data_IF_704880114809
#
_entry.id   IF_704880114809
#
_cell.length_a   1.000
_cell.length_b   1.000
_cell.length_c   1.000
_cell.angle_alpha   90.00
_cell.angle_beta   90.00
_cell.angle_gamma   90.00
#
_symmetry.space_group_name_H-M   'P 1'
#
loop_
_entity.id
_entity.type
_entity.pdbx_description
1 polymer ?
#
# COMPACT_ATOMS: atom_id res chain seq x y z
N UNK A 1 -15.52 -4.05 -8.09
CA UNK A 1 -15.15 -3.33 -6.93
C UNK A 1 -14.90 -4.04 -6.28
N UNK A 2 -13.14 -4.00 -5.48
CA UNK A 2 -13.54 -4.57 -4.09
C UNK A 2 -13.11 -3.37 -3.24
N UNK A 3 -13.76 -3.13 -1.87
CA UNK A 3 -13.01 -2.86 -0.82
C UNK A 3 -12.20 -3.12 0.46
N UNK A 4 -10.91 -2.28 0.18
CA UNK A 4 -9.96 -2.89 0.92
C UNK A 4 -9.64 -2.11 2.09
N UNK A 5 -9.69 -2.78 3.31
CA UNK A 5 -9.59 -1.95 4.95
C UNK A 5 -7.99 -1.82 5.38
N UNK A 6 -7.52 -0.91 6.15
CA UNK A 6 -6.13 -0.54 6.31
C UNK A 6 -5.67 -1.28 6.91
N UNK A 7 -6.28 -1.57 8.26
CA UNK A 7 -6.55 -2.84 8.97
C UNK A 7 -6.13 -4.48 8.89
N UNK A 8 -6.69 -4.52 7.89
CA UNK A 8 -6.59 -6.18 7.19
C UNK A 8 -7.43 -6.72 7.80
N UNK A 9 -8.05 -6.56 8.91
CA UNK A 9 -9.09 -7.55 9.48
C UNK A 9 -9.34 -8.82 9.38
N UNK A 10 -9.74 -8.52 7.86
CA UNK A 10 -10.15 -10.00 7.06
C UNK A 10 -8.74 -10.89 6.82
N UNK A 11 -7.52 -10.46 6.94
CA UNK A 11 -6.67 -11.39 6.69
C UNK A 11 -6.32 -12.47 7.31
N UNK A 12 -7.08 -13.36 6.83
CA UNK A 12 -6.49 -14.65 7.99
C UNK A 12 -5.06 -15.58 8.36
N UNK A 13 -4.48 -15.07 7.51
CA UNK A 13 -2.41 -15.10 7.29
C UNK A 13 -2.19 -14.43 8.70
N UNK A 14 -2.81 -13.66 9.43
CA UNK A 14 -2.45 -12.77 10.21
C UNK A 14 -2.88 -13.36 11.85
N UNK A 15 -2.50 -13.60 12.76
CA UNK A 15 -2.74 -14.17 14.00
C UNK A 15 -2.64 -13.20 14.95
N UNK A 16 -1.12 -12.10 14.65
CA UNK A 16 -1.27 -11.41 16.21
C UNK A 16 -0.36 -9.99 15.01
N UNK A 17 -1.08 -8.86 15.57
CA UNK A 17 -0.88 -7.62 14.46
C UNK A 17 -0.60 -6.61 16.04
N UNK A 18 0.45 -5.20 15.59
CA UNK A 18 -0.01 -4.04 16.28
C UNK A 18 -0.32 -3.34 15.00
N UNK A 19 -1.92 -2.06 15.12
CA UNK A 19 -2.31 -1.32 13.93
C UNK A 19 -2.08 -0.03 14.98
N UNK A 20 -1.99 1.13 13.64
CA UNK A 20 -2.13 2.01 14.06
C UNK A 20 -2.72 2.89 12.98
N UNK A 21 -3.22 4.13 13.00
CA UNK A 21 -3.74 5.09 12.21
C UNK A 21 -3.48 6.51 12.08
N UNK A 22 -2.94 7.15 11.87
CA UNK A 22 -2.13 8.89 12.15
C UNK A 22 -3.04 9.46 10.97
N UNK A 23 -3.50 10.50 11.33
CA UNK A 23 -4.01 11.84 10.65
C UNK A 23 -2.99 12.46 10.24
N UNK A 24 -2.50 13.20 9.18
CA UNK A 24 -1.29 14.08 8.98
C UNK A 24 -2.38 15.33 8.01
N UNK A 25 -1.76 16.24 8.28
CA UNK A 25 -2.16 17.41 7.44
C UNK A 25 -1.16 18.71 7.69
N UNK A 26 0.18 18.05 6.74
CA UNK A 26 1.56 18.52 6.97
C UNK A 26 1.87 18.98 5.48
N UNK A 27 2.30 20.32 5.01
CA UNK A 27 2.24 20.91 3.55
C UNK A 27 2.76 20.03 2.45
N UNK A 28 3.99 18.84 3.08
CA UNK A 28 4.30 17.62 2.13
C UNK A 28 3.47 16.43 2.14
N UNK A 29 2.55 15.72 2.83
CA UNK A 29 1.62 14.86 2.84
C UNK A 29 0.03 15.60 3.80
N UNK A 30 -0.86 15.74 3.05
CA UNK A 30 -2.19 15.65 3.42
C UNK A 30 -3.11 13.97 3.73
N UNK A 31 -3.62 13.31 4.62
CA UNK A 31 -3.77 12.23 4.66
C UNK A 31 -4.25 11.40 6.01
N UNK A 32 -3.96 10.04 5.78
CA UNK A 32 -3.73 9.37 6.59
C UNK A 32 -2.37 8.32 6.12
N UNK A 33 -1.85 8.01 7.36
CA UNK A 33 -0.66 7.29 7.17
C UNK A 33 -0.64 5.71 8.45
N UNK A 34 -1.33 4.48 8.21
CA UNK A 34 -1.44 3.32 8.99
C UNK A 34 0.30 2.81 8.86
N UNK A 35 0.23 2.28 10.03
CA UNK A 35 1.08 1.44 10.49
C UNK A 35 0.44 0.16 10.67
N UNK A 36 1.57 -1.18 10.39
CA UNK A 36 1.16 -2.34 10.51
C UNK A 36 2.17 -3.64 11.09
N UNK A 37 1.94 -3.84 11.95
CA UNK A 37 3.33 -4.74 12.18
C UNK A 37 2.93 -6.05 12.80
N UNK A 38 3.38 -6.98 11.70
CA UNK A 38 3.08 -8.46 11.94
C UNK A 38 3.66 -9.02 13.39
N UNK A 39 3.32 -9.56 14.17
CA UNK A 39 3.90 -10.19 15.26
C UNK A 39 3.90 -11.66 15.47
N UNK A 40 2.94 -11.93 14.37
CA UNK A 40 2.13 -13.53 14.56
C UNK A 40 1.42 -13.58 13.25
N UNK A 41 1.96 -14.65 12.35
CA UNK A 41 1.16 -15.18 11.23
C UNK A 41 1.50 -16.62 10.84
N UNK A 42 0.18 -17.45 10.11
CA UNK A 42 0.75 -18.50 9.61
C UNK A 42 1.58 -19.50 9.09
N UNK A 43 1.65 -18.61 7.84
CA UNK A 43 2.83 -18.63 6.78
C UNK A 43 3.25 -17.33 6.10
N UNK A 44 4.51 -17.40 5.78
CA UNK A 44 5.35 -16.10 5.23
C UNK A 44 4.23 -15.72 3.83
N UNK A 45 4.09 -14.25 3.24
CA UNK A 45 3.61 -14.05 2.01
C UNK A 45 4.40 -13.63 0.97
N UNK A 46 4.98 -15.12 -0.10
CA UNK A 46 5.50 -14.96 -0.73
C UNK A 46 5.07 -14.45 -2.40
N UNK A 47 5.94 -13.49 -3.08
CA UNK A 47 5.31 -13.59 -4.42
C UNK A 47 6.53 -13.77 -4.95
N UNK A 48 5.79 -13.43 -6.42
CA UNK A 48 7.66 -14.17 -7.49
C UNK A 48 7.28 -12.72 -8.67
N UNK A 49 8.46 -12.19 -9.22
CA UNK A 49 8.23 -10.89 -10.20
C UNK A 49 9.63 -11.32 -11.00
N UNK A 50 9.25 -11.43 -12.12
CA UNK A 50 10.26 -11.43 -13.30
C UNK A 50 11.07 -13.19 -12.79
N UNK A 51 10.62 -14.22 -12.47
CA UNK A 51 11.31 -15.13 -11.62
C UNK A 51 12.11 -15.18 -10.54
N UNK A 52 11.74 -13.90 -9.46
CA UNK A 52 12.54 -13.63 -8.15
C UNK A 52 11.66 -13.86 -7.04
N UNK A 53 11.90 -14.94 -6.31
CA UNK A 53 11.16 -14.82 -5.39
C UNK A 53 11.29 -13.48 -4.33
N UNK A 54 10.12 -13.37 -3.37
CA UNK A 54 9.97 -12.23 -2.46
C UNK A 54 9.67 -12.15 -1.68
N UNK A 55 10.08 -11.87 -0.25
CA UNK A 55 8.94 -12.64 1.00
C UNK A 55 8.36 -10.83 1.16
N UNK A 56 7.15 -11.11 1.22
CA UNK A 56 6.34 -9.64 1.05
C UNK A 56 5.67 -9.38 2.87
N UNK A 57 5.18 -10.26 3.69
CA UNK A 57 5.09 -10.57 4.71
C UNK A 57 5.65 -11.55 5.68
N UNK A 58 6.50 -11.29 6.70
CA UNK A 58 7.22 -12.55 7.37
C UNK A 58 6.83 -12.09 9.36
N UNK A 59 7.13 -12.50 10.49
CA UNK A 59 7.16 -12.21 11.65
C UNK A 59 8.08 -11.18 11.41
N UNK A 60 7.79 -10.09 12.51
CA UNK A 60 8.56 -8.82 12.68
C UNK A 60 8.25 -7.93 11.46
N UNK A 61 7.81 -8.18 10.06
CA UNK A 61 7.75 -7.18 8.92
C UNK A 61 6.40 -5.98 9.67
N UNK A 62 7.10 -5.16 8.79
CA UNK A 62 6.09 -3.67 9.10
C UNK A 62 5.30 -3.75 8.02
N UNK A 63 4.09 -2.97 7.67
CA UNK A 63 3.42 -2.61 6.20
C UNK A 63 3.43 -0.76 6.50
N UNK A 64 3.40 0.00 5.87
CA UNK A 64 2.71 1.45 5.99
C UNK A 64 1.86 1.70 4.94
N UNK A 65 0.73 2.23 5.04
CA UNK A 65 0.47 2.99 4.31
C UNK A 65 -0.20 4.07 4.13
N UNK A 66 0.18 4.56 2.92
CA UNK A 66 -0.33 6.10 2.44
C UNK A 66 -1.57 6.41 2.12
N UNK A 67 -2.72 6.88 2.57
CA UNK A 67 -3.86 7.70 1.98
C UNK A 67 -3.55 9.26 1.34
N UNK A 68 -3.87 9.53 0.71
CA UNK A 68 -3.37 10.88 0.54
C UNK A 68 -4.29 11.42 0.20
N UNK A 69 -5.12 12.30 0.52
CA UNK A 69 -6.50 13.08 0.48
C UNK A 69 -6.12 13.99 -0.99
N UNK A 70 -7.72 12.86 -1.41
CA UNK A 70 -8.52 13.30 -2.70
C UNK A 70 -7.10 12.65 -4.16
N UNK A 71 -6.50 11.74 -3.91
CA UNK A 71 -6.01 10.87 -4.71
C UNK A 71 -6.72 10.07 -4.98
N UNK A 72 -6.48 9.12 -5.95
CA UNK A 72 -7.10 7.88 -6.86
C UNK A 72 -6.03 6.75 -6.54
N UNK A 73 -5.31 6.63 -5.38
CA UNK A 73 -4.11 5.66 -5.46
C UNK A 73 -3.49 5.61 -3.37
N UNK A 74 -3.60 4.56 -3.10
CA UNK A 74 -3.22 4.12 -1.82
C UNK A 74 -1.78 3.21 -2.02
N UNK A 75 -0.40 4.00 -1.22
CA UNK A 75 0.72 3.10 -1.28
C UNK A 75 1.01 2.85 -0.18
N UNK A 76 0.90 1.46 -0.12
CA UNK A 76 1.68 0.10 0.76
C UNK A 76 2.83 -0.02 1.01
N UNK A 77 3.96 0.37 1.56
CA UNK A 77 5.09 -0.23 1.46
C UNK A 77 5.49 -1.21 2.17
N UNK A 78 6.08 -1.93 1.93
CA UNK A 78 6.30 -3.45 3.08
C UNK A 78 8.12 -3.20 3.68
N UNK A 79 8.19 -3.29 4.64
CA UNK A 79 9.50 -3.19 5.29
C UNK A 79 9.61 -4.88 6.02
N UNK A 80 11.03 -5.29 5.88
CA UNK A 80 11.25 -6.38 6.38
C UNK A 80 11.55 -6.54 7.65
N UNK A 81 11.51 -7.08 9.03
CA UNK A 81 12.58 -7.21 10.06
C UNK A 81 13.86 -6.48 10.71
N UNK A 82 14.45 -5.89 9.38
CA UNK A 82 15.77 -5.30 9.58
C UNK A 82 15.63 -3.64 8.76
N UNK A 83 13.86 -3.61 8.83
CA UNK A 83 13.51 -2.21 8.14
C UNK A 83 13.74 -1.81 6.76
N UNK A 84 14.57 -2.65 6.16
CA UNK A 84 14.73 -2.23 4.60
C UNK A 84 13.69 -2.60 4.11
N UNK A 85 12.98 -1.72 2.82
CA UNK A 85 11.75 -1.46 2.07
C UNK A 85 12.16 -3.42 1.64
N UNK A 86 11.35 -3.91 1.63
CA UNK A 86 10.97 -4.80 0.36
C UNK A 86 10.23 -4.45 -1.18
N UNK A 87 9.30 -3.61 -0.98
CA UNK A 87 8.66 -2.87 -2.25
C UNK A 87 7.96 -1.98 -1.54
N UNK A 88 7.73 -1.21 -2.73
CA UNK A 88 6.46 0.03 -2.85
C UNK A 88 5.17 -0.71 -3.79
N UNK A 89 4.28 -1.09 -3.22
CA UNK A 89 2.95 -1.42 -4.06
C UNK A 89 2.20 -0.45 -3.60
N UNK A 90 1.53 0.25 -4.98
CA UNK A 90 0.82 1.44 -5.30
C UNK A 90 -1.02 0.92 -5.60
N UNK A 91 -1.69 0.68 -4.96
CA UNK A 91 -3.25 0.49 -5.31
C UNK A 91 -3.74 1.49 -6.05
N UNK A 92 -4.17 0.91 -6.99
CA UNK A 92 -5.40 2.29 -7.77
C UNK A 92 -6.43 2.31 -7.53
N UNK A 93 -7.67 3.21 -6.88
CA UNK A 93 -8.18 3.31 -6.26
C UNK A 93 -9.32 4.45 -6.96
N UNK A 94 -10.74 3.79 -6.84
CA UNK A 94 -11.95 4.78 -7.30
C UNK A 94 -12.05 6.37 -6.35
N UNK A 95 -11.91 5.50 -5.18
CA UNK A 95 -12.13 6.69 -3.80
C UNK A 95 -11.70 5.75 -2.37
N UNK A 96 -11.58 6.55 -1.61
CA UNK A 96 -11.49 6.30 0.14
C UNK A 96 -11.97 7.11 0.97
N UNK A 97 -11.81 6.32 2.04
CA UNK A 97 -12.51 7.15 3.37
C UNK A 97 -12.22 6.78 4.56
N UNK A 98 -12.87 6.77 5.69
CA UNK A 98 -12.91 6.11 6.98
C UNK A 98 -14.18 5.56 7.21
N UNK A 99 -14.10 4.55 8.22
CA UNK A 99 -15.25 4.09 8.94
C UNK A 99 -15.04 4.76 9.87
N UNK A 100 -16.59 4.38 10.53
CA UNK A 100 -17.10 5.06 11.75
C UNK A 100 -15.80 5.04 12.91
N UNK A 101 -15.29 3.77 12.69
CA UNK A 101 -13.58 3.79 13.79
C UNK A 101 -13.01 4.09 13.37
N UNK A 102 -12.30 4.78 12.09
CA UNK A 102 -11.56 5.76 12.05
C UNK A 102 -10.78 4.87 11.27
N UNK A 103 -11.10 3.45 10.48
CA UNK A 103 -10.11 3.07 9.72
C UNK A 103 -10.18 3.44 8.48
N UNK A 104 -8.94 3.43 7.90
CA UNK A 104 -9.18 3.78 6.30
C UNK A 104 -9.31 2.79 5.05
N UNK A 105 -10.17 2.96 4.28
CA UNK A 105 -10.67 2.03 3.57
C UNK A 105 -10.70 2.61 2.10
N UNK A 106 -10.40 1.79 0.83
CA UNK A 106 -10.35 2.40 -0.34
C UNK A 106 -11.02 1.04 -1.27
N UNK A 107 -12.12 2.02 -2.21
CA UNK A 107 -12.65 1.01 -3.61
C UNK A 107 -11.45 0.60 -4.60
N UNK A 108 -10.98 -0.48 -4.48
CA UNK A 108 -9.87 -0.82 -5.58
C UNK A 108 -10.45 -0.91 -6.93
N UNK A 109 -9.65 -0.63 -7.74
CA UNK A 109 -10.11 -0.55 -9.23
C UNK A 109 -8.92 -1.60 -9.78
N UNK A 110 -8.92 -2.49 -9.48
CA UNK A 110 -7.42 -4.06 -10.32
C UNK A 110 -6.40 -3.12 -10.05
N UNK A 111 -6.14 -2.00 -11.22
CA UNK A 111 -5.17 -2.15 -11.32
C UNK A 111 -3.86 -1.72 -10.39
N UNK A 112 -2.42 -2.52 -10.24
CA UNK A 112 -1.70 -1.64 -9.05
C UNK A 112 -0.39 -1.35 -9.86
N UNK A 113 1.08 -0.96 -9.29
CA UNK A 113 2.03 -0.56 -9.20
C UNK A 113 3.17 -1.43 -8.59
N UNK A 114 4.04 -1.78 -8.86
CA UNK A 114 4.85 -2.54 -7.89
C UNK A 114 6.19 -1.83 -8.32
N UNK A 115 7.03 -1.12 -7.40
CA UNK A 115 8.21 -0.54 -7.46
C UNK A 115 9.35 -1.64 -6.54
N UNK A 116 10.22 -2.06 -6.84
CA UNK A 116 10.92 -2.74 -5.97
C UNK A 116 12.40 -1.81 -6.29
N UNK A 117 12.90 -1.94 -4.49
CA UNK A 117 14.23 -0.74 -4.44
C UNK A 117 15.38 -0.92 -5.43
N UNK A 118 15.23 -1.93 -6.27
CA UNK A 118 16.39 -1.94 -7.38
C UNK A 118 15.90 -0.77 -8.51
N UNK A 119 15.02 0.11 -8.39
CA UNK A 119 13.89 0.77 -9.37
C UNK A 119 13.35 -0.01 -10.49
N UNK A 120 13.08 -1.13 -10.54
CA UNK A 120 12.16 -2.11 -11.44
C UNK A 120 10.69 -1.83 -10.88
N UNK A 121 10.19 -1.15 -11.93
CA UNK A 121 8.52 -1.06 -12.27
C UNK A 121 7.87 -1.69 -12.78
N UNK A 122 7.01 -2.11 -12.05
CA UNK A 122 5.73 -2.92 -12.57
C UNK A 122 4.27 -2.74 -12.45
N UNK A 123 3.71 -2.44 -13.52
CA UNK A 123 1.82 -2.48 -13.52
C UNK A 123 1.75 -4.61 -14.02
N UNK A 124 0.88 -4.05 -12.69
CA UNK A 124 -0.01 -5.66 -13.07
C UNK A 124 -1.48 -5.12 -13.01
N UNK A 125 -1.92 -6.66 -12.99
CA UNK A 125 -3.23 -6.69 -12.94
C UNK A 125 -3.89 -5.90 -14.48
N UNK A 126 -3.60 -5.57 -15.26
CA UNK A 126 -4.31 -4.72 -16.10
C UNK A 126 -5.75 -5.52 -16.82
N UNK A 127 -5.23 -6.83 -17.25
CA UNK A 127 -6.18 -8.10 -17.24
C UNK A 127 -7.61 -8.21 -16.31
N UNK A 128 -7.10 -8.21 -14.84
CA UNK A 128 -8.75 -7.94 -14.15
C UNK A 128 -9.35 -6.61 -14.29
N UNK A 129 -8.66 -5.69 -14.76
CA UNK A 129 -9.54 -4.30 -15.07
C UNK A 129 -9.79 -4.28 -16.35
N UNK A 130 -9.42 -4.87 -17.50
CA UNK A 130 -10.14 -5.38 -18.48
C UNK A 130 -11.20 -6.38 -17.98
N UNK A 131 -11.07 -7.41 -17.52
CA UNK A 131 -12.60 -8.50 -17.35
C UNK A 131 -13.48 -7.56 -16.26
N UNK A 132 -13.36 -7.08 -15.45
CA UNK A 132 -13.97 -5.97 -14.51
C UNK A 132 -14.90 -5.11 -15.63
N UNK A 133 -14.23 -4.82 -16.65
CA UNK A 133 -14.92 -3.66 -17.57
C UNK A 133 -15.63 -4.15 -17.90
N UNK A 134 -15.52 -5.73 -18.74
CA UNK A 134 -16.65 -6.54 -19.66
C UNK A 134 -17.48 -7.21 -19.01
N UNK A 135 -17.06 -7.58 -17.59
CA UNK A 135 -18.32 -8.02 -16.73
C UNK A 135 -19.40 -6.63 -16.44
N UNK A 136 -19.11 -5.80 -16.27
CA UNK A 136 -19.98 -4.59 -15.81
C UNK A 136 -19.68 -4.36 -14.35
N UNK A 137 -18.42 -5.03 -13.98
CA UNK A 137 -18.01 -4.76 -12.56
C UNK A 137 -17.69 -3.06 -12.18
N UNK A 138 -16.97 -2.12 -13.38
CA UNK A 138 -16.97 -0.67 -13.44
C UNK A 138 -17.21 -0.32 -14.57
N UNK A 139 -17.48 1.25 -14.87
CA UNK A 139 -17.44 1.84 -15.67
C UNK A 139 -16.68 1.89 -16.51
N UNK A 140 -16.67 2.52 -17.99
CA UNK A 140 -15.42 2.51 -18.58
C UNK A 140 -14.88 4.28 -18.53
N UNK A 141 -15.86 5.04 -17.45
CA UNK A 141 -15.16 5.91 -17.14
C UNK A 141 -14.05 6.08 -15.29
N UNK A 142 -14.44 4.96 -14.77
CA UNK A 142 -13.78 4.42 -13.72
C UNK A 142 -12.29 3.71 -14.34
N UNK A 143 -12.16 3.01 -15.65
CA UNK A 143 -11.35 1.80 -16.21
C UNK A 143 -10.21 3.47 -16.86
N UNK A 144 -11.03 4.12 -17.74
CA UNK A 144 -10.10 5.52 -17.97
C UNK A 144 -9.50 6.20 -16.57
N UNK A 145 -10.40 6.44 -15.70
CA UNK A 145 -9.27 6.45 -14.20
C UNK A 145 -8.03 6.08 -13.82
N UNK A 146 -8.86 4.86 -13.87
CA UNK A 146 -7.70 3.84 -13.43
C UNK A 146 -6.36 4.34 -14.30
N UNK A 147 -6.74 3.93 -15.35
CA UNK A 147 -5.57 3.86 -16.65
C UNK A 147 -4.78 5.23 -16.51
N UNK A 148 -5.45 6.53 -16.19
CA UNK A 148 -5.27 7.56 -16.62
C UNK A 148 -4.06 8.21 -14.90
N UNK A 149 -4.69 7.42 -13.93
CA UNK A 149 -3.95 7.82 -12.76
C UNK A 149 -2.52 6.78 -12.58
N UNK A 150 -2.92 5.68 -13.33
CA UNK A 150 -1.37 4.46 -13.18
C UNK A 150 -0.32 5.34 -14.45
N UNK A 151 -1.19 5.74 -15.61
CA UNK A 151 0.15 6.58 -16.14
C UNK A 151 0.59 7.85 -16.04
N UNK A 152 -0.19 8.66 -14.45
CA UNK A 152 0.74 9.29 -14.42
C UNK A 152 2.11 9.41 -13.21
N UNK A 153 1.46 8.31 -12.01
CA UNK A 153 2.45 7.77 -10.93
C UNK A 153 3.65 6.48 -11.98
N UNK A 154 3.18 6.43 -13.21
CA UNK A 154 4.21 5.97 -13.89
C UNK A 154 5.19 6.95 -14.67
N UNK A 155 4.62 8.08 -14.80
CA UNK A 155 5.54 8.87 -14.75
C UNK A 155 6.02 9.48 -14.16
N UNK A 156 5.84 10.02 -12.74
CA UNK A 156 6.23 10.76 -11.77
C UNK A 156 7.50 10.22 -11.31
N UNK A 157 7.04 8.28 -11.28
CA UNK A 157 8.11 7.32 -10.49
C UNK A 157 9.56 7.22 -11.40
N UNK A 158 9.44 7.42 -12.69
CA UNK A 158 10.14 7.42 -13.60
C UNK A 158 11.00 9.02 -13.81
N UNK A 159 10.27 9.96 -13.47
CA UNK A 159 10.68 11.28 -13.31
C UNK A 159 11.77 11.72 -11.84
N UNK A 160 11.29 10.52 -11.22
CA UNK A 160 11.83 10.96 -9.72
C UNK A 160 11.45 11.46 -9.10
N UNK A 161 9.98 11.93 -8.86
CA UNK A 161 9.52 12.83 -8.65
C UNK A 161 8.08 11.77 -7.66
N UNK A 162 8.17 11.09 -7.38
CA UNK A 162 7.34 10.00 -6.90
C UNK A 162 7.90 10.65 -5.14
N UNK A 163 6.92 11.06 -4.35
CA UNK A 163 7.76 11.68 -3.03
C UNK A 163 7.23 10.54 -2.15
N UNK A 164 6.48 9.51 -2.20
CA UNK A 164 6.46 8.28 -0.92
C UNK A 164 7.40 7.86 -0.76
N UNK A 165 8.09 7.53 -2.26
CA UNK A 165 9.81 6.28 -1.72
C UNK A 165 9.97 6.93 -0.12
N UNK A 166 10.84 8.49 -0.01
CA UNK A 166 10.84 9.12 0.88
C UNK A 166 10.25 9.34 2.56
N UNK A 167 8.62 9.41 1.48
CA UNK A 167 7.90 9.83 3.07
C UNK A 167 7.54 8.27 3.66
N UNK A 168 7.66 7.53 2.79
CA UNK A 168 7.94 5.87 3.48
C UNK A 168 9.02 5.46 4.41
N UNK A 169 9.92 6.53 4.23
CA UNK A 169 11.34 5.78 5.69
C UNK A 169 11.42 7.04 6.58
N UNK A 170 10.50 8.30 6.22
CA UNK A 170 10.78 9.40 6.95
C UNK A 170 9.23 8.75 8.46
N UNK A 171 8.53 8.75 7.29
CA UNK A 171 7.07 8.47 8.16
C UNK A 171 7.08 7.45 9.42
N UNK A 172 7.96 6.02 8.76
CA UNK A 172 8.42 5.17 9.73
C UNK A 172 8.57 5.43 10.70
N UNK A 173 9.91 5.95 10.24
CA UNK A 173 10.78 6.33 11.73
C UNK A 173 10.07 7.20 12.82
N UNK A 174 9.69 8.24 12.15
CA UNK A 174 8.77 9.15 13.01
C UNK A 174 8.32 8.49 14.18
N UNK A 175 6.83 7.53 13.19
CA UNK A 175 5.94 6.97 14.04
C UNK A 175 6.40 5.59 14.69
N UNK A 176 7.24 4.88 14.23
CA UNK A 176 8.01 4.17 15.33
C UNK A 176 8.33 4.26 16.81
N UNK A 177 9.11 5.77 16.74
CA UNK A 177 9.31 6.54 17.78
C UNK A 177 8.19 7.05 18.44
N UNK A 178 7.59 7.65 18.08
CA UNK A 178 6.28 8.39 18.30
C UNK A 178 5.23 6.98 19.34
N UNK A 179 5.12 5.57 18.66
CA UNK A 179 4.40 4.42 19.06
C UNK A 179 5.17 3.89 20.23
N UNK A 180 6.42 4.04 20.57
CA UNK A 180 7.25 3.02 20.85
C UNK A 180 7.67 2.15 20.68
N UNK A 181 7.50 2.08 19.01
CA UNK A 181 7.61 0.65 18.49
C UNK A 181 9.11 -0.08 17.98
N UNK A 182 10.00 1.14 18.22
CA UNK A 182 11.33 0.88 17.40
C UNK A 182 12.26 -0.39 18.04
N UNK A 183 12.00 -1.21 19.05
CA UNK A 183 12.11 -2.46 19.43
C UNK A 183 11.50 -3.28 19.03
N UNK A 184 11.32 -4.09 17.89
CA UNK A 184 10.45 -5.17 17.82
C UNK A 184 10.91 -6.11 19.46
N UNK A 185 9.58 -6.36 20.05
CA UNK A 185 9.38 -6.77 21.22
C UNK A 185 10.33 -7.71 21.50
N UNK A 186 10.93 -7.40 22.88
CA UNK A 186 11.90 -8.07 23.28
C UNK A 186 11.27 -9.93 23.72
#
# INVERSE_FOLDING_TARGET
>A
MKRKFSDRANWRRILKKSYACIPMDEPYFRGFVTLYRIHELRDPLWKEYNGKRMCLADKGYLWTQHFPRGEHFVVTTMFDDKGNVVQWYIDICKTQGLTDQQVPWFDDLYLDIVVLPTGETLLLDEDELEEALDDGHITARDSAMAQRTANRLLSAIRQKKFPYFDLSLQHRKMFLERLGWENGSR
#
